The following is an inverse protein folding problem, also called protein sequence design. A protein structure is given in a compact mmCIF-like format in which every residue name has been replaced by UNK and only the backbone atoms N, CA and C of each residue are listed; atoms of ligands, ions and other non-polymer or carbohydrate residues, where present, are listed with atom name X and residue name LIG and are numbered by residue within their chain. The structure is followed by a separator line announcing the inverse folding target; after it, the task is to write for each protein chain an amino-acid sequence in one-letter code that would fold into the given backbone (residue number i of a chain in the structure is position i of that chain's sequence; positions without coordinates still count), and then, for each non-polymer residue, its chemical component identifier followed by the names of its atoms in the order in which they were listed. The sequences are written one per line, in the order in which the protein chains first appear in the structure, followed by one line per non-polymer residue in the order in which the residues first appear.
data_IF_156813672255
#
_entry.id   IF_156813672255
#
_cell.length_a   1.000
_cell.length_b   1.000
_cell.length_c   1.000
_cell.angle_alpha   90.00
_cell.angle_beta   90.00
_cell.angle_gamma   90.00
#
_symmetry.space_group_name_H-M   'P 1'
#
loop_
_entity.id
_entity.type
_entity.pdbx_description
1 polymer ?
#
# COMPACT_ATOMS: atom_id res chain seq x y z
N UNK A 1 0.87 3.78 -29.92
CA UNK A 1 -0.09 2.61 -28.79
C UNK A 1 0.63 2.84 -27.12
N UNK A 2 -0.04 3.19 -26.57
CA UNK A 2 0.43 2.54 -25.01
C UNK A 2 0.31 1.19 -24.46
N UNK A 3 1.24 0.71 -24.85
CA UNK A 3 1.40 -0.73 -24.50
C UNK A 3 2.23 -1.07 -22.75
N UNK A 4 2.33 0.20 -22.07
CA UNK A 4 2.96 0.22 -20.88
C UNK A 4 1.66 -0.04 -19.57
N UNK A 5 0.31 0.00 -20.43
CA UNK A 5 -0.66 -0.22 -18.81
C UNK A 5 -0.70 -1.77 -18.98
N UNK A 6 -0.67 -2.77 -20.11
CA UNK A 6 -0.61 -4.17 -19.74
C UNK A 6 0.54 -4.75 -19.19
N UNK A 7 1.69 -4.18 -19.50
CA UNK A 7 2.46 -4.43 -19.06
C UNK A 7 3.14 -3.89 -17.12
N UNK A 8 2.28 -2.92 -17.00
CA UNK A 8 1.62 -2.79 -15.56
C UNK A 8 1.29 -3.40 -14.52
N UNK A 9 0.37 -3.74 -14.92
CA UNK A 9 -0.62 -4.86 -15.11
C UNK A 9 0.13 -6.08 -14.56
N UNK A 10 0.22 -6.81 -15.63
CA UNK A 10 1.63 -8.17 -15.77
C UNK A 10 2.89 -8.15 -14.56
N UNK A 11 2.77 -6.96 -13.81
CA UNK A 11 3.79 -7.26 -12.49
C UNK A 11 3.06 -7.36 -11.12
N UNK A 12 1.66 -7.49 -11.25
CA UNK A 12 0.84 -8.00 -10.16
C UNK A 12 0.93 -8.92 -10.18
N UNK A 13 1.44 -9.65 -8.97
CA UNK A 13 1.62 -11.22 -8.45
C UNK A 13 0.27 -11.39 -7.40
N UNK A 14 0.48 -12.75 -7.30
CA UNK A 14 -0.90 -13.01 -6.45
C UNK A 14 -0.22 -12.86 -4.92
N UNK A 15 0.87 -12.54 -5.05
CA UNK A 15 1.63 -12.10 -3.59
C UNK A 15 1.96 -10.57 -3.25
N UNK A 16 1.46 -9.72 -4.73
CA UNK A 16 1.47 -8.78 -4.78
C UNK A 16 0.56 -7.92 -3.49
N UNK A 17 1.39 -7.29 -2.55
CA UNK A 17 0.84 -6.10 -1.51
C UNK A 17 0.46 -4.94 -2.26
N UNK A 18 -1.09 -4.62 -2.43
CA UNK A 18 -0.92 -2.92 -3.06
C UNK A 18 -0.90 -2.13 -1.80
N UNK A 19 -0.34 -0.99 -2.29
CA UNK A 19 -0.36 -0.02 -0.72
C UNK A 19 -1.21 1.41 -1.64
N UNK A 20 -2.10 1.90 -1.37
CA UNK A 20 -2.54 3.27 -1.61
C UNK A 20 -2.50 4.45 -0.90
N UNK A 21 -1.49 5.16 -0.94
CA UNK A 21 -1.42 6.37 0.06
C UNK A 21 -1.81 7.50 -0.62
N UNK A 22 -2.72 8.48 -0.12
CA UNK A 22 -2.96 10.05 0.01
C UNK A 22 -2.12 10.54 0.62
N UNK A 23 -1.68 11.58 0.05
CA UNK A 23 -0.63 12.66 0.74
C UNK A 23 -0.50 13.67 0.81
N UNK A 24 -1.23 14.06 2.15
CA UNK A 24 -1.48 15.76 2.90
C UNK A 24 -0.25 16.55 2.97
N UNK A 25 -0.43 17.58 3.53
CA UNK A 25 1.00 18.19 4.24
C UNK A 25 1.29 17.91 5.25
N UNK A 26 0.40 17.40 6.41
CA UNK A 26 0.39 17.48 7.31
C UNK A 26 0.45 15.67 7.92
N UNK A 27 -0.49 15.03 7.55
CA UNK A 27 -1.37 13.73 7.63
C UNK A 27 -1.30 13.13 6.35
N UNK A 28 -1.17 12.36 6.28
CA UNK A 28 -1.31 11.00 5.27
C UNK A 28 -2.38 9.97 5.52
N UNK A 29 -2.68 9.52 4.69
CA UNK A 29 -3.86 7.93 5.03
C UNK A 29 -3.75 7.00 3.67
N UNK A 30 -3.19 5.89 4.37
CA UNK A 30 -3.01 4.56 3.61
C UNK A 30 -3.57 3.35 3.72
N UNK A 31 -3.93 2.69 3.08
CA UNK A 31 -4.78 1.56 2.47
C UNK A 31 -4.00 0.24 1.75
N UNK A 32 -4.19 -0.81 2.12
CA UNK A 32 -3.52 -1.95 1.68
C UNK A 32 -4.87 -2.73 0.70
N UNK A 33 -4.50 -3.27 -0.50
CA UNK A 33 -5.36 -4.29 -1.18
C UNK A 33 -4.32 -5.38 -1.56
N UNK A 34 -4.95 -6.54 -1.28
CA UNK A 34 -4.27 -7.33 -2.13
C UNK A 34 -4.42 -7.40 -3.92
N UNK A 35 -3.65 -8.49 -4.67
CA UNK A 35 -3.90 -8.40 -6.23
C UNK A 35 -5.12 -8.59 -7.06
N UNK A 36 -6.50 -8.64 -5.96
CA UNK A 36 -8.04 -8.50 -6.47
C UNK A 36 -8.69 -7.25 -6.25
N UNK A 37 -8.10 -6.42 -5.14
CA UNK A 37 -8.47 -5.22 -4.94
C UNK A 37 -9.00 -5.51 -3.71
N UNK A 38 -9.10 -6.68 -2.65
CA UNK A 38 -9.49 -6.82 -1.53
C UNK A 38 -8.92 -6.15 -0.39
N UNK A 39 -9.45 -5.30 0.62
CA UNK A 39 -8.76 -4.70 1.38
C UNK A 39 -8.21 -5.75 2.64
N UNK A 40 -7.07 -5.68 2.66
CA UNK A 40 -5.93 -6.21 3.68
C UNK A 40 -6.49 -5.62 5.33
N UNK A 41 -6.16 -4.46 5.25
CA UNK A 41 -5.52 -3.64 6.26
C UNK A 41 -6.60 -2.44 6.85
N UNK A 42 -6.82 -1.90 7.94
CA UNK A 42 -8.09 -1.09 8.23
C UNK A 42 -6.96 0.01 7.79
N UNK A 43 -7.13 1.57 7.49
CA UNK A 43 -6.70 2.76 7.35
C UNK A 43 -5.80 3.16 8.38
N UNK A 44 -4.91 3.42 8.02
CA UNK A 44 -3.92 3.88 8.48
C UNK A 44 -3.72 5.15 8.32
N UNK A 45 -3.39 6.20 9.01
CA UNK A 45 -3.28 7.37 9.45
C UNK A 45 -2.37 7.95 10.11
N UNK A 46 -0.89 8.57 9.45
CA UNK A 46 0.38 8.75 9.87
C UNK A 46 0.39 10.29 9.84
N UNK A 47 1.59 11.00 10.07
CA UNK A 47 2.03 12.61 10.52
C UNK A 47 3.28 12.56 9.44
N UNK A 48 3.55 13.39 8.25
CA UNK A 48 4.61 13.79 7.43
C UNK A 48 6.11 13.87 8.42
N UNK A 49 6.33 13.20 9.39
CA UNK A 49 7.72 13.02 10.36
C UNK A 49 8.11 11.21 9.92
N UNK A 50 9.76 11.71 10.21
CA UNK A 50 10.16 10.54 10.44
C UNK A 50 9.46 9.57 11.39
N UNK A 51 9.01 9.61 12.20
CA UNK A 51 8.21 8.29 12.94
C UNK A 51 7.05 8.17 12.57
N UNK A 52 6.18 9.33 11.72
CA UNK A 52 5.17 9.07 11.11
C UNK A 52 5.49 8.07 9.76
N UNK A 53 6.32 8.26 9.22
CA UNK A 53 6.97 7.11 7.88
C UNK A 53 7.94 5.84 8.44
N UNK A 54 7.92 5.69 9.70
CA UNK A 54 8.53 4.28 10.22
C UNK A 54 7.01 3.75 10.70
N UNK A 55 6.25 4.27 11.18
CA UNK A 55 4.70 3.72 11.26
C UNK A 55 4.13 3.16 10.34
N UNK A 56 4.50 3.74 8.98
CA UNK A 56 3.89 3.26 7.86
C UNK A 56 4.87 1.65 7.22
N UNK A 57 5.77 1.68 7.87
CA UNK A 57 7.09 0.90 7.55
C UNK A 57 6.40 -0.63 8.50
N UNK A 58 6.26 -0.13 9.67
CA UNK A 58 5.99 -1.34 10.35
C UNK A 58 4.17 -1.87 10.01
N UNK A 59 3.27 -1.08 9.64
CA UNK A 59 2.46 -1.17 9.13
C UNK A 59 2.37 -2.31 8.41
N UNK A 60 3.20 -1.91 6.78
CA UNK A 60 3.26 -2.73 5.64
C UNK A 60 3.86 -4.03 5.77
N UNK A 61 4.76 -3.98 6.85
CA UNK A 61 5.39 -5.72 7.01
C UNK A 61 3.94 -6.18 8.09
N UNK A 62 3.42 -6.03 8.87
CA UNK A 62 2.23 -6.37 9.57
C UNK A 62 1.07 -7.00 8.63
N UNK A 63 0.50 -5.82 7.00
CA UNK A 63 -0.03 -6.61 6.33
C UNK A 63 0.21 -7.47 5.31
N UNK A 64 1.75 -7.32 4.70
CA UNK A 64 2.25 -8.18 4.57
C UNK A 64 2.26 -9.60 4.76
N UNK A 65 2.42 -9.99 6.01
CA UNK A 65 2.46 -10.88 7.20
C UNK A 65 1.19 -11.68 7.09
N UNK A 66 0.18 -10.59 7.21
CA UNK A 66 -1.30 -11.58 7.36
C UNK A 66 -1.93 -11.98 6.05
N UNK A 67 -1.22 -12.41 4.96
CA UNK A 67 -1.11 -13.07 4.03
C UNK A 67 -0.51 -14.70 3.81
N UNK A 68 -0.52 -14.79 4.87
CA UNK A 68 0.05 -16.49 5.28
C UNK A 68 -1.25 -17.31 6.33
#
# INVERSE_FOLDING_TARGET
MKRTQNEKISQIKIETLIVGIDIGKETHYARAFDYRGIEMSKLLIFSNTAEGFELLDRWMLNACRQQC
#
